data_IF_712842609746
#
_entry.id   IF_712842609746
#
_cell.length_a   1.000
_cell.length_b   1.000
_cell.length_c   1.000
_cell.angle_alpha   90.00
_cell.angle_beta   90.00
_cell.angle_gamma   90.00
#
_symmetry.space_group_name_H-M   'P 1'
#
loop_
_entity.id
_entity.type
_entity.pdbx_description
1 polymer ?
#
# COMPACT_ATOMS: atom_id res chain seq x y z
N UNK A 1 -12.19 0.12 -7.72
CA UNK A 1 -12.96 -0.40 -6.98
C UNK A 1 -14.37 -0.93 -7.36
N UNK A 2 -14.71 -0.97 -8.50
CA UNK A 2 -15.59 -1.57 -8.97
C UNK A 2 -16.46 -2.59 -8.45
N UNK A 3 -17.58 -3.08 -9.06
CA UNK A 3 -18.79 -4.10 -8.56
C UNK A 3 -18.18 -5.62 -8.92
N UNK A 4 -17.26 -5.31 -10.21
CA UNK A 4 -16.68 -6.45 -10.78
C UNK A 4 -15.63 -7.08 -10.10
N UNK A 5 -14.65 -5.61 -9.80
CA UNK A 5 -13.43 -5.97 -9.19
C UNK A 5 -13.53 -6.27 -7.81
N UNK A 6 -14.63 -6.28 -7.13
CA UNK A 6 -14.67 -6.51 -5.55
C UNK A 6 -15.05 -8.50 -5.70
N UNK A 7 -16.53 -8.56 -6.70
CA UNK A 7 -17.32 -9.91 -6.69
C UNK A 7 -15.46 -11.02 -7.32
N UNK A 8 -14.80 -10.23 -8.09
CA UNK A 8 -13.54 -11.22 -8.10
C UNK A 8 -12.72 -11.33 -7.43
N UNK A 9 -12.36 -10.54 -6.62
CA UNK A 9 -11.38 -9.96 -5.24
C UNK A 9 -11.91 -11.26 -4.31
N UNK A 10 -12.61 -12.06 -4.55
CA UNK A 10 -13.59 -13.25 -3.61
C UNK A 10 -13.49 -14.52 -4.38
N UNK A 11 -12.42 -15.21 -3.73
CA UNK A 11 -11.96 -16.57 -4.28
C UNK A 11 -12.82 -17.23 -4.16
N UNK A 12 -13.94 -17.92 -4.92
CA UNK A 12 -14.94 -18.55 -4.49
C UNK A 12 -16.35 -18.45 -4.09
N UNK A 13 -16.41 -17.31 -4.62
CA UNK A 13 -17.66 -16.66 -3.97
C UNK A 13 -19.24 -17.47 -4.25
N UNK A 14 -18.83 -18.02 -5.71
CA UNK A 14 -19.90 -19.17 -6.19
C UNK A 14 -20.07 -19.82 -5.06
N UNK A 15 -19.34 -20.51 -4.72
CA UNK A 15 -19.15 -21.67 -3.59
C UNK A 15 -19.78 -21.37 -2.18
N UNK A 16 -19.87 -19.90 -1.95
CA UNK A 16 -20.41 -19.85 -0.37
C UNK A 16 -22.27 -20.05 -0.67
N UNK A 17 -22.22 -20.29 0.91
CA UNK A 17 -23.44 -20.32 1.41
C UNK A 17 -24.70 -19.11 0.59
N UNK A 18 -25.95 -18.93 0.20
CA UNK A 18 -26.89 -18.08 -0.22
C UNK A 18 -26.86 -16.83 0.74
N UNK A 19 -26.99 -17.42 1.88
CA UNK A 19 -26.60 -16.12 2.95
C UNK A 19 -25.49 -15.46 2.99
N UNK A 20 -24.71 -16.30 2.79
CA UNK A 20 -23.14 -15.71 2.91
C UNK A 20 -22.82 -14.83 1.73
N UNK A 21 -23.41 -15.03 0.55
CA UNK A 21 -23.18 -14.40 -0.70
C UNK A 21 -24.46 -13.21 -0.36
N UNK A 22 -25.73 -13.01 0.13
CA UNK A 22 -26.23 -12.23 0.50
C UNK A 22 -25.38 -11.05 1.25
N UNK A 23 -24.53 -11.61 2.56
CA UNK A 23 -23.81 -10.72 3.66
C UNK A 23 -22.82 -9.85 2.98
N UNK A 24 -21.84 -10.84 1.63
CA UNK A 24 -21.21 -10.41 0.68
C UNK A 24 -21.53 -9.00 0.25
N UNK A 25 -22.69 -9.36 -0.72
CA UNK A 25 -22.88 -8.27 -1.95
C UNK A 25 -23.80 -7.12 -1.08
N UNK A 26 -24.44 -7.39 0.33
CA UNK A 26 -24.58 -6.27 1.10
C UNK A 26 -23.53 -5.51 1.21
N UNK A 27 -22.47 -5.91 1.70
CA UNK A 27 -21.87 -5.18 2.20
C UNK A 27 -20.81 -4.38 1.12
N UNK A 28 -20.99 -4.59 -0.29
CA UNK A 28 -20.38 -4.66 -1.40
C UNK A 28 -21.32 -3.07 -1.69
N UNK A 29 -22.86 -3.17 -1.93
CA UNK A 29 -23.46 -2.15 -2.29
C UNK A 29 -23.78 -1.47 -1.21
N UNK A 30 -23.02 -1.37 0.22
CA UNK A 30 -23.09 -0.01 0.83
C UNK A 30 -21.57 0.77 0.86
N UNK A 31 -20.86 0.14 0.41
CA UNK A 31 -19.32 0.31 -0.07
C UNK A 31 -19.46 1.44 -0.97
N UNK A 32 -19.59 0.91 -2.21
CA UNK A 32 -20.00 1.24 -3.68
C UNK A 32 -20.70 2.59 -3.86
N UNK A 33 -22.17 2.10 -3.47
CA UNK A 33 -22.84 3.28 -3.38
C UNK A 33 -22.79 4.25 -2.37
N UNK A 34 -21.97 4.52 -1.54
CA UNK A 34 -21.87 5.02 -0.40
C UNK A 34 -22.60 5.36 0.42
N UNK A 35 -23.83 4.27 0.67
CA UNK A 35 -24.77 4.67 1.45
C UNK A 35 -24.40 4.10 3.14
N UNK A 36 -25.73 4.10 4.03
CA UNK A 36 -25.33 3.49 5.31
C UNK A 36 -26.27 2.52 5.73
N UNK A 37 -27.14 2.62 4.90
CA UNK A 37 -28.60 1.70 4.54
C UNK A 37 -29.06 1.03 3.30
N UNK A 38 -29.79 -0.07 3.18
CA UNK A 38 -30.01 -1.05 1.24
C UNK A 38 -31.48 -1.25 2.17
N UNK A 39 -31.84 -2.07 1.00
CA UNK A 39 -33.02 -2.47 0.55
C UNK A 39 -33.13 -3.68 0.38
N UNK A 40 -34.11 -5.06 0.40
CA UNK A 40 -33.61 -6.30 -0.48
C UNK A 40 -33.79 -6.00 -1.60
N UNK A 41 -34.16 -4.85 -2.47
CA UNK A 41 -34.43 -4.69 -3.79
C UNK A 41 -32.76 -4.61 -3.96
N UNK A 42 -32.26 -3.36 -3.22
CA UNK A 42 -31.01 -2.95 -3.57
C UNK A 42 -30.11 -4.46 -3.86
N UNK A 43 -29.98 -5.45 -2.98
CA UNK A 43 -28.88 -6.17 -3.55
C UNK A 43 -29.60 -7.31 -4.12
N UNK A 44 -31.03 -7.76 -4.72
CA UNK A 44 -31.42 -8.23 -5.39
C UNK A 44 -30.90 -7.80 -6.89
N UNK A 45 -30.72 -6.06 -7.15
CA UNK A 45 -30.37 -5.51 -8.09
C UNK A 45 -28.78 -5.94 -8.64
N UNK A 46 -28.16 -6.26 -7.35
CA UNK A 46 -26.58 -6.30 -7.79
C UNK A 46 -26.42 -7.72 -7.65
N UNK A 47 -26.99 -9.11 -7.96
CA UNK A 47 -26.72 -10.34 -8.21
C UNK A 47 -27.31 -10.18 -9.82
N UNK A 48 -28.50 -9.40 -10.19
CA UNK A 48 -29.01 -8.81 -11.59
C UNK A 48 -27.48 -8.63 -12.59
N UNK A 49 -26.91 -7.29 -12.22
CA UNK A 49 -26.21 -6.48 -12.18
C UNK A 49 -24.71 -6.86 -12.74
N UNK A 50 -24.46 -8.05 -12.01
CA UNK A 50 -23.40 -9.25 -12.42
C UNK A 50 -23.93 -10.10 -12.85
N UNK A 51 -24.60 -10.83 -13.69
CA UNK A 51 -24.73 -11.61 -13.54
C UNK A 51 -24.75 -13.43 -13.15
N UNK A 52 -24.92 -13.09 -11.84
CA UNK A 52 -24.59 -13.53 -10.58
C UNK A 52 -26.38 -14.74 -10.71
N UNK A 53 -26.43 -15.73 -9.94
CA UNK A 53 -27.33 -16.84 -9.62
C UNK A 53 -27.36 -16.26 -8.23
N UNK A 54 -29.41 -15.64 -8.34
CA UNK A 54 -29.92 -15.23 -7.63
C UNK A 54 -30.60 -15.83 -6.15
N UNK A 55 -29.97 -15.29 -4.85
CA UNK A 55 -30.45 -16.30 -4.36
C UNK A 55 -32.13 -16.18 -3.85
N UNK A 56 -32.53 -17.77 -3.48
CA UNK A 56 -33.84 -18.22 -3.81
C UNK A 56 -34.61 -17.30 -2.43
N UNK A 57 -34.19 -16.55 -1.37
CA UNK A 57 -34.84 -15.59 -0.43
C UNK A 57 -34.04 -14.94 0.05
N UNK A 58 -33.46 -13.81 -0.37
CA UNK A 58 -32.62 -12.73 -0.39
C UNK A 58 -32.90 -12.01 1.34
N UNK A 59 -34.69 -11.85 1.57
CA UNK A 59 -35.39 -11.62 2.40
C UNK A 59 -35.28 -12.38 3.90
N UNK A 60 -35.20 -13.74 3.73
CA UNK A 60 -34.62 -14.36 4.86
C UNK A 60 -33.95 -14.02 5.12
N UNK A 61 -32.83 -14.18 4.23
CA UNK A 61 -31.01 -14.37 4.58
C UNK A 61 -30.47 -12.81 5.43
N UNK A 62 -31.17 -11.99 5.24
CA UNK A 62 -31.01 -10.32 5.83
C UNK A 62 -31.98 -10.68 6.92
N UNK A 63 -32.81 -11.25 7.13
CA UNK A 63 -33.80 -11.36 8.64
C UNK A 63 -32.67 -12.14 9.13
N UNK A 64 -32.00 -13.27 8.76
CA UNK A 64 -30.99 -14.72 9.41
C UNK A 64 -29.65 -13.46 9.93
N UNK A 65 -29.27 -12.68 9.10
CA UNK A 65 -28.29 -12.00 9.82
C UNK A 65 -28.03 -11.14 10.61
N UNK A 66 -29.84 -10.72 10.83
CA UNK A 66 -29.99 -9.86 12.18
C UNK A 66 -30.12 -10.63 13.43
N UNK A 67 -30.19 -11.90 13.19
CA UNK A 67 -30.14 -12.90 14.33
C UNK A 67 -29.24 -13.62 14.85
N UNK A 68 -27.73 -13.24 13.86
CA UNK A 68 -27.05 -14.09 14.29
C UNK A 68 -26.48 -13.24 15.99
N UNK A 69 -25.26 -14.20 16.47
CA UNK A 69 -24.62 -13.46 18.19
C UNK A 69 -23.38 -13.46 17.75
N UNK A 70 -22.42 -12.48 17.46
CA UNK A 70 -23.60 -10.80 17.21
C UNK A 70 -23.89 -10.85 16.50
N UNK A 71 -25.11 -9.72 15.92
CA UNK A 71 -25.85 -9.63 14.88
C UNK A 71 -24.96 -9.17 14.11
N UNK A 72 -25.17 -9.69 12.31
CA UNK A 72 -23.99 -8.74 11.64
C UNK A 72 -24.73 -7.65 11.05
N UNK A 73 -26.18 -7.98 10.75
CA UNK A 73 -27.32 -6.97 10.39
C UNK A 73 -28.06 -6.03 12.16
N UNK A 74 -28.45 -4.91 11.38
CA UNK A 74 -29.31 -4.25 12.58
C UNK A 74 -30.39 -3.41 11.24
N UNK A 75 -31.74 -3.86 11.45
CA UNK A 75 -33.26 -3.56 10.75
C UNK A 75 -33.31 -2.28 10.79
N UNK A 76 -33.82 -1.56 10.77
CA UNK A 76 -34.60 -0.15 10.24
C UNK A 76 -35.75 -0.06 9.92
N UNK A 77 -36.45 0.07 10.33
CA UNK A 77 -38.00 -0.36 9.62
C UNK A 77 -37.96 -1.26 8.20
N UNK A 78 -37.76 -0.50 6.99
CA UNK A 78 -37.66 -1.11 5.91
C UNK A 78 -36.28 -1.46 5.16
N UNK A 79 -35.27 -1.17 6.08
CA UNK A 79 -33.74 -0.70 5.52
C UNK A 79 -33.09 -1.60 6.88
N UNK A 80 -31.79 -2.12 5.75
CA UNK A 80 -30.93 -2.82 6.94
C UNK A 80 -29.65 -2.02 6.89
N UNK A 81 -28.78 -2.12 7.85
CA UNK A 81 -27.97 -1.71 8.18
C UNK A 81 -26.56 -2.77 8.60
N UNK A 82 -25.35 -2.63 8.51
CA UNK A 82 -24.72 -3.58 9.15
C UNK A 82 -24.16 -2.56 10.45
N UNK A 83 -24.32 -4.11 11.26
CA UNK A 83 -23.54 -4.01 12.58
C UNK A 83 -22.28 -3.21 13.12
N UNK A 84 -21.90 -2.16 13.92
CA UNK A 84 -21.05 -1.17 13.39
C UNK A 84 -19.68 -2.54 13.57
N UNK A 85 -19.21 -3.45 14.87
CA UNK A 85 -18.39 -4.63 14.75
C UNK A 85 -18.22 -5.17 12.89
N UNK A 86 -19.33 -5.40 13.06
CA UNK A 86 -19.26 -6.20 11.71
C UNK A 86 -19.26 -5.71 10.51
N UNK A 87 -19.34 -4.48 10.22
CA UNK A 87 -18.91 -3.27 9.56
C UNK A 87 -17.16 -3.19 9.28
N UNK A 88 -17.25 -3.04 10.40
CA UNK A 88 -15.60 -2.96 10.76
C UNK A 88 -15.12 -3.91 10.29
N UNK A 89 -15.21 -5.48 10.45
CA UNK A 89 -14.57 -6.53 10.27
C UNK A 89 -14.58 -6.83 9.01
N UNK A 90 -15.63 -6.28 8.02
CA UNK A 90 -15.78 -6.55 6.47
C UNK A 90 -14.89 -5.43 5.91
N UNK A 91 -14.28 -4.11 6.42
CA UNK A 91 -13.76 -3.48 5.92
C UNK A 91 -12.40 -3.67 6.15
N UNK A 92 -11.81 -3.88 7.24
CA UNK A 92 -10.52 -4.34 7.12
C UNK A 92 -10.34 -5.77 5.91
N UNK A 93 -11.32 -6.49 6.31
CA UNK A 93 -11.08 -7.62 5.32
C UNK A 93 -11.16 -7.39 3.82
N UNK A 94 -11.96 -6.73 3.26
CA UNK A 94 -12.23 -6.50 1.58
C UNK A 94 -12.01 -5.06 1.17
N UNK A 95 -11.81 -3.87 2.01
CA UNK A 95 -11.83 -2.49 1.54
C UNK A 95 -10.22 -2.36 2.17
N UNK A 96 -9.54 -3.28 3.02
CA UNK A 96 -8.18 -2.96 3.86
C UNK A 96 -8.45 -1.74 5.05
N UNK A 97 -7.66 -1.95 5.67
CA UNK A 97 -7.42 -0.86 7.16
C UNK A 97 -7.73 0.87 6.37
N UNK A 98 -7.74 1.26 7.05
CA UNK A 98 -7.85 3.04 6.87
C UNK A 98 -6.38 3.45 6.39
N UNK A 99 -5.32 2.48 6.95
CA UNK A 99 -4.22 2.51 6.55
C UNK A 99 -3.97 2.29 4.86
N UNK A 100 -4.43 1.24 4.35
CA UNK A 100 -4.22 0.89 3.26
C UNK A 100 -4.75 1.63 2.45
N UNK A 101 -5.56 2.48 2.49
CA UNK A 101 -6.54 3.12 1.71
C UNK A 101 -5.55 4.55 1.69
N UNK A 102 -5.29 4.93 2.75
CA UNK A 102 -4.54 6.19 2.85
C UNK A 102 -2.91 6.17 1.83
N UNK A 103 -2.15 5.11 2.73
CA UNK A 103 -1.12 4.75 1.65
C UNK A 103 -1.50 4.43 0.34
N UNK A 104 -2.22 3.79 -0.55
CA UNK A 104 -2.53 3.63 -1.75
C UNK A 104 -3.08 5.52 -2.19
N UNK A 105 -3.47 6.12 -1.75
CA UNK A 105 -3.79 7.28 -2.02
C UNK A 105 -2.57 8.25 -1.88
N UNK A 106 -1.36 7.81 -1.02
CA UNK A 106 -0.55 9.00 -0.93
C UNK A 106 0.63 8.45 -2.44
N UNK A 107 0.44 7.36 -2.52
CA UNK A 107 1.30 6.42 -3.45
C UNK A 107 0.84 6.94 -4.80
N UNK A 108 -0.49 6.95 -5.03
CA UNK A 108 -0.74 7.37 -6.14
C UNK A 108 -0.87 8.66 -6.40
N UNK A 109 -0.92 9.92 -5.16
CA UNK A 109 -0.42 11.05 -5.44
C UNK A 109 0.95 11.27 -6.16
N UNK A 110 1.67 10.34 -5.44
CA UNK A 110 3.02 10.07 -6.02
C UNK A 110 3.38 10.52 -7.48
N UNK A 111 2.77 9.57 -7.70
CA UNK A 111 3.15 9.05 -9.32
C UNK A 111 2.63 10.33 -10.30
N UNK A 112 1.43 11.52 -10.08
CA UNK A 112 1.67 12.34 -10.65
C UNK A 112 2.98 13.81 -10.75
N UNK A 113 4.00 13.66 -9.32
CA UNK A 113 4.71 14.29 -9.03
C UNK A 113 5.87 13.85 -9.87
N UNK A 114 6.12 12.14 -9.76
CA UNK A 114 7.51 11.83 -10.60
C UNK A 114 7.64 11.92 -11.76
N UNK A 115 8.77 12.32 -12.09
CA UNK A 115 8.88 12.42 -13.79
C UNK A 115 9.49 11.64 -14.73
N UNK A 116 10.53 10.77 -13.84
CA UNK A 116 11.38 9.57 -14.44
C UNK A 116 10.36 8.56 -14.29
N UNK A 117 10.30 8.02 -15.96
CA UNK A 117 9.68 6.47 -16.21
C UNK A 117 9.92 5.68 -15.45
N UNK A 118 11.49 5.33 -14.94
CA UNK A 118 11.94 4.72 -14.27
C UNK A 118 11.48 4.01 -12.75
N UNK A 119 11.32 5.87 -11.89
CA UNK A 119 10.94 5.85 -10.64
C UNK A 119 9.58 5.70 -10.62
N UNK A 120 8.11 6.17 -11.75
CA UNK A 120 7.41 5.39 -11.92
C UNK A 120 7.19 3.97 -11.78
N UNK A 121 7.79 3.46 -12.53
CA UNK A 121 7.65 2.27 -12.60
C UNK A 121 8.28 1.55 -11.30
N UNK A 122 9.52 1.69 -10.54
CA UNK A 122 9.23 1.30 -9.01
C UNK A 122 8.00 1.69 -7.98
N UNK A 123 7.45 3.24 -8.59
CA UNK A 123 6.26 3.36 -7.36
C UNK A 123 5.46 2.08 -8.02
N UNK A 124 4.67 2.11 -8.99
CA UNK A 124 3.54 1.53 -9.52
C UNK A 124 3.76 -0.14 -9.41
N UNK A 125 5.19 -1.04 -9.05
CA UNK A 125 5.19 -1.84 -8.70
C UNK A 125 4.98 -1.57 -6.99
N UNK A 126 5.76 -1.20 -6.48
CA UNK A 126 5.28 -0.62 -5.29
C UNK A 126 3.66 -0.73 -4.36
N UNK A 127 2.89 -0.64 -5.51
CA UNK A 127 1.21 0.21 -5.24
C UNK A 127 0.89 -1.68 -5.38
N UNK A 128 1.47 -2.13 -6.39
CA UNK A 128 1.07 -3.30 -6.91
C UNK A 128 0.89 -4.58 -5.56
N UNK A 129 2.35 -4.20 -5.31
CA UNK A 129 2.99 -5.40 -4.08
C UNK A 129 1.84 -5.04 -3.01
N UNK A 130 1.97 -3.84 -2.64
CA UNK A 130 1.02 -3.46 -0.78
C UNK A 130 -0.34 -3.55 -1.36
N UNK A 131 -0.58 -3.68 -2.48
CA UNK A 131 -2.40 -4.09 -2.60
C UNK A 131 -2.62 -5.77 -2.95
N UNK A 132 -1.57 -6.62 -2.89
CA UNK A 132 -2.12 -7.86 -2.85
C UNK A 132 -1.12 -8.10 -1.24
N UNK A 133 -1.18 -7.33 -0.67
CA UNK A 133 -0.34 -8.02 0.68
C UNK A 133 1.04 -8.35 0.72
N UNK A 134 2.01 -8.16 -0.43
CA UNK A 134 3.12 -8.82 -0.75
C UNK A 134 3.78 -7.62 0.03
N UNK A 135 4.05 -7.04 1.33
CA UNK A 135 4.36 -6.27 2.48
C UNK A 135 6.01 -5.96 2.42
N UNK A 136 6.88 -7.04 2.15
CA UNK A 136 8.31 -7.36 1.60
C UNK A 136 8.60 -6.88 0.22
N UNK A 137 8.08 -7.04 -0.36
CA UNK A 137 8.39 -6.48 -1.53
C UNK A 137 7.87 -4.92 -2.09
N UNK A 138 6.54 -4.55 -1.79
CA UNK A 138 6.57 -3.40 -1.67
C UNK A 138 7.54 -2.54 -0.86
N UNK A 139 7.67 -2.55 0.42
CA UNK A 139 9.08 -2.39 1.04
C UNK A 139 10.37 -2.16 -0.05
N UNK A 140 10.76 -3.51 -0.63
CA UNK A 140 12.13 -3.24 -1.25
C UNK A 140 11.72 -2.61 -2.88
N UNK A 141 10.65 -2.43 -3.36
CA UNK A 141 10.17 -1.45 -4.29
C UNK A 141 10.02 0.24 -4.33
N UNK A 142 9.48 0.28 -2.41
CA UNK A 142 9.57 1.47 -2.00
C UNK A 142 11.38 2.40 -1.86
N UNK A 143 11.96 1.31 -1.22
CA UNK A 143 13.01 1.89 -0.91
C UNK A 143 14.29 1.96 -2.27
N UNK A 144 13.89 0.80 -3.40
CA UNK A 144 14.68 0.82 -4.76
C UNK A 144 14.07 2.45 -5.51
N UNK A 145 12.75 3.01 -5.37
CA UNK A 145 12.76 4.65 -5.88
C UNK A 145 13.69 5.61 -4.69
N UNK A 146 13.16 5.68 -3.28
CA UNK A 146 14.11 6.18 -2.84
C UNK A 146 15.69 6.69 -3.18
N UNK A 147 16.53 5.16 -3.23
CA UNK A 147 17.66 5.37 -4.21
C UNK A 147 17.39 5.92 -4.98
N UNK A 148 16.91 6.08 -5.96
CA UNK A 148 16.77 6.34 -7.41
C UNK A 148 16.87 7.94 -7.49
N UNK A 149 15.59 8.68 -6.50
CA UNK A 149 15.38 9.51 -6.34
C UNK A 149 16.74 10.56 -6.31
N UNK A 150 17.55 10.27 -4.87
CA UNK A 150 18.79 10.60 -4.17
C UNK A 150 20.09 10.72 -5.63
N UNK A 151 19.82 9.38 -6.09
CA UNK A 151 21.14 9.15 -7.44
C UNK A 151 20.89 10.25 -7.87
N UNK A 152 19.85 10.23 -9.02
CA UNK A 152 19.56 11.63 -10.10
C UNK A 152 19.47 13.21 -8.98
N UNK A 153 19.12 13.32 -7.86
CA UNK A 153 19.34 14.34 -6.88
C UNK A 153 20.71 15.05 -6.83
N UNK A 154 21.47 13.65 -6.53
CA UNK A 154 22.96 13.77 -6.40
C UNK A 154 23.71 14.18 -8.09
N UNK A 155 23.33 13.34 -8.74
CA UNK A 155 23.67 13.94 -10.00
C UNK A 155 23.75 14.98 -10.91
N UNK A 156 22.47 15.58 -10.78
CA UNK A 156 21.70 16.60 -11.11
C UNK A 156 22.23 18.09 -10.56
N UNK A 157 22.49 17.77 -9.12
CA UNK A 157 22.28 19.02 -8.07
C UNK A 157 23.73 19.33 -7.42
N UNK A 158 24.21 17.84 -6.88
CA UNK A 158 25.21 18.41 -6.02
C UNK A 158 26.65 16.89 -6.06
N UNK A 159 26.78 16.76 -6.96
CA UNK A 159 27.81 15.91 -8.02
C UNK A 159 29.28 16.23 -7.51
N UNK A 160 29.58 17.35 -7.07
CA UNK A 160 30.37 17.90 -6.50
C UNK A 160 30.69 17.69 -5.49
N UNK A 161 29.69 18.02 -4.51
CA UNK A 161 29.56 18.06 -2.96
C UNK A 161 29.78 16.64 -3.03
N UNK A 162 29.12 15.34 -3.46
CA UNK A 162 29.73 14.31 -3.38
C UNK A 162 30.63 13.55 -3.63
N UNK A 163 31.60 13.87 -4.78
CA UNK A 163 32.79 13.94 -5.15
C UNK A 163 33.34 13.60 -4.18
N UNK A 164 33.44 15.02 -3.86
CA UNK A 164 34.41 15.87 -2.85
C UNK A 164 34.31 14.99 -1.17
N UNK A 165 33.02 14.51 -0.63
CA UNK A 165 33.08 13.77 0.19
C UNK A 165 33.20 12.89 0.24
N UNK A 166 33.38 11.52 -0.88
CA UNK A 166 34.00 10.21 -1.41
C UNK A 166 35.37 9.88 -0.97
N UNK A 167 36.24 11.27 -1.49
CA UNK A 167 38.07 11.06 -1.44
C UNK A 167 37.95 11.75 0.04
N UNK A 168 36.94 12.22 0.98
CA UNK A 168 37.15 12.21 2.08
C UNK A 168 37.05 11.17 2.57
N UNK A 169 36.14 10.07 2.73
CA UNK A 169 35.77 9.00 2.91
C UNK A 169 36.81 8.21 3.20
N UNK A 170 37.67 7.70 2.33
CA UNK A 170 39.00 7.22 2.19
C UNK A 170 38.64 6.01 1.40
N UNK A 171 37.42 5.17 1.28
CA UNK A 171 37.52 3.98 1.31
C UNK A 171 37.27 4.10 -0.18
N UNK A 172 37.00 5.00 -1.31
CA UNK A 172 36.62 4.88 -2.44
C UNK A 172 36.72 6.53 -3.44
N UNK A 173 38.22 6.88 -3.01
CA UNK A 173 38.78 7.82 -3.45
C UNK A 173 39.41 7.41 -4.64
N UNK A 174 39.42 6.56 -5.41
CA UNK A 174 39.86 5.65 -7.08
C UNK A 174 38.45 6.36 -7.46
N UNK A 175 37.15 6.47 -6.79
CA UNK A 175 36.05 6.07 -8.04
C UNK A 175 35.76 7.73 -8.14
N UNK A 176 35.32 8.11 -9.19
CA UNK A 176 34.79 9.52 -9.38
C UNK A 176 33.42 9.03 -10.51
N UNK A 177 32.64 9.50 -9.28
CA UNK A 177 30.68 9.41 -10.17
C UNK A 177 30.74 10.25 -10.84
N UNK A 178 29.98 10.02 -12.01
CA UNK A 178 28.90 10.76 -13.36
C UNK A 178 28.47 10.01 -13.58
N UNK A 179 27.97 9.04 -13.55
CA UNK A 179 26.54 8.13 -14.09
C UNK A 179 25.92 7.49 -12.73
N UNK A 180 24.61 7.14 -13.11
CA UNK A 180 24.08 6.62 -12.16
C UNK A 180 24.87 4.83 -11.97
N UNK A 181 25.28 4.24 -12.76
CA UNK A 181 25.75 2.90 -13.05
C UNK A 181 27.26 3.01 -11.91
N UNK A 182 27.80 4.34 -11.61
CA UNK A 182 28.93 4.33 -10.63
C UNK A 182 28.55 4.22 -9.01
N UNK A 183 27.58 4.39 -8.63
CA UNK A 183 26.54 4.07 -7.46
C UNK A 183 26.35 2.74 -6.92
N UNK A 184 26.79 1.90 -7.98
CA UNK A 184 26.77 0.03 -7.93
C UNK A 184 27.97 0.02 -6.92
N UNK A 185 29.34 1.01 -7.09
CA UNK A 185 30.34 0.60 -6.96
C UNK A 185 30.57 1.02 -5.11
N UNK A 186 29.70 1.45 -4.83
CA UNK A 186 29.98 1.64 -3.34
C UNK A 186 28.86 0.76 -2.69
N UNK A 187 28.62 0.82 -1.34
CA UNK A 187 27.72 -0.16 -0.32
C UNK A 187 26.95 0.86 0.29
N UNK A 188 25.42 0.07 -0.03
CA UNK A 188 23.97 1.82 0.33
C UNK A 188 24.44 2.58 1.54
N UNK A 189 24.84 1.77 2.80
CA UNK A 189 25.11 1.99 4.23
C UNK A 189 26.49 3.31 3.98
N UNK A 190 27.41 3.05 3.23
CA UNK A 190 28.28 4.06 3.29
C UNK A 190 28.02 5.26 2.24
N UNK A 191 26.93 4.82 0.98
CA UNK A 191 26.38 6.16 0.15
C UNK A 191 25.84 7.02 1.25
N UNK A 192 24.97 6.25 2.11
CA UNK A 192 24.06 7.19 2.90
C UNK A 192 24.81 7.84 4.19
N UNK A 193 26.22 7.95 4.66
CA UNK A 193 27.12 7.79 5.00
C UNK A 193 28.06 9.39 4.45
N UNK A 194 28.23 8.91 2.87
CA UNK A 194 28.71 9.90 2.07
C UNK A 194 27.68 11.22 2.07
N UNK A 195 27.04 11.02 1.62
CA UNK A 195 25.78 11.89 1.51
C UNK A 195 25.94 13.20 2.36
N UNK A 196 26.05 12.54 4.03
CA UNK A 196 25.66 13.50 4.98
C UNK A 196 27.57 14.10 4.89
N UNK A 197 28.43 13.55 5.42
CA UNK A 197 29.73 13.87 4.89
C UNK A 197 29.76 15.06 4.16
N UNK A 198 29.12 14.64 2.91
CA UNK A 198 28.48 15.96 1.88
C UNK A 198 28.04 17.10 2.23
N UNK A 199 27.43 17.16 3.30
CA UNK A 199 26.03 17.95 4.00
C UNK A 199 25.14 17.78 2.76
N UNK A 200 24.92 17.18 2.02
CA UNK A 200 23.43 16.84 1.04
C UNK A 200 22.31 16.49 1.97
N UNK A 201 22.61 15.53 2.79
CA UNK A 201 21.76 15.18 3.92
C UNK A 201 21.89 15.49 5.28
N UNK A 202 21.12 16.08 6.15
CA UNK A 202 20.61 16.35 7.30
C UNK A 202 21.02 15.21 8.20
N UNK A 203 21.39 15.24 9.40
CA UNK A 203 21.63 13.86 10.75
C UNK A 203 20.22 13.64 10.66
N UNK A 204 18.97 14.10 10.83
CA UNK A 204 17.96 13.32 10.76
C UNK A 204 17.65 12.60 9.67
N UNK A 205 17.60 12.90 8.35
CA UNK A 205 17.64 11.92 7.07
C UNK A 205 18.42 10.93 7.23
N UNK A 206 19.67 10.96 7.59
CA UNK A 206 20.94 9.76 7.49
C UNK A 206 20.24 8.65 8.47
N UNK A 207 19.71 9.47 9.96
CA UNK A 207 19.17 8.09 10.40
C UNK A 207 17.61 7.23 10.18
N UNK A 208 16.79 8.27 9.47
CA UNK A 208 15.94 7.69 8.82
C UNK A 208 16.54 6.79 7.77
N UNK A 209 17.23 7.08 6.77
CA UNK A 209 17.63 6.39 5.72
C UNK A 209 18.48 4.48 6.39
N UNK A 210 19.35 4.92 7.37
CA UNK A 210 19.63 3.95 8.13
C UNK A 210 18.96 3.13 8.77
N UNK A 211 18.04 3.44 9.21
CA UNK A 211 16.91 2.77 9.86
C UNK A 211 15.80 2.14 8.45
N UNK A 212 15.77 2.78 7.78
CA UNK A 212 15.04 2.12 6.66
C UNK A 212 15.99 0.89 5.86
N UNK A 213 17.25 1.31 5.39
CA UNK A 213 18.02 0.36 5.43
C UNK A 213 17.77 -1.15 5.81
N UNK A 214 18.29 -0.68 7.43
CA UNK A 214 18.23 -2.38 7.93
C UNK A 214 16.79 -3.20 8.00
N UNK A 215 15.53 -2.19 7.91
CA UNK A 215 14.40 -2.88 8.28
C UNK A 215 14.32 -3.92 6.73
N UNK A 216 14.88 -3.09 5.40
CA UNK A 216 14.14 -3.37 4.39
C UNK A 216 15.65 -4.44 3.92
N UNK A 217 16.60 -4.58 4.68
CA UNK A 217 17.72 -6.11 4.70
C UNK A 217 17.09 -6.86 5.79
N UNK A 218 16.18 -6.59 6.70
CA UNK A 218 15.25 -7.51 6.94
C UNK A 218 14.39 -8.02 6.17
N UNK A 219 13.38 -6.89 5.39
CA UNK A 219 12.65 -7.63 3.90
C UNK A 219 13.26 -8.83 3.02
N UNK A 220 14.60 -8.68 2.84
CA UNK A 220 15.46 -8.99 1.79
C UNK A 220 15.55 -10.41 2.03
N UNK A 221 16.54 -10.64 3.12
CA UNK A 221 17.29 -11.95 3.26
C UNK A 221 15.64 -13.07 3.80
N UNK A 222 15.86 -14.70 3.86
CA UNK A 222 15.05 -15.38 4.30
C UNK A 222 15.73 -15.08 6.49
N UNK A 223 14.31 -15.04 6.21
CA UNK A 223 13.74 -15.35 7.66
C UNK A 223 12.23 -15.33 7.90
N UNK A 224 12.04 -15.42 9.72
CA UNK A 224 10.91 -15.62 10.07
C UNK A 224 10.08 -14.57 10.45
N UNK A 225 10.28 -13.58 10.23
CA UNK A 225 9.72 -12.10 10.77
C UNK A 225 8.55 -12.05 10.02
N UNK A 226 7.33 -12.40 10.44
CA UNK A 226 6.16 -11.54 9.86
C UNK A 226 6.00 -9.75 9.03
N UNK A 227 5.68 -8.94 8.44
CA UNK A 227 5.76 -7.95 8.07
C UNK A 227 4.40 -7.99 7.83
N UNK A 228 3.90 -7.13 9.18
CA UNK A 228 2.66 -6.33 9.00
C UNK A 228 2.13 -5.12 8.13
N UNK A 229 1.14 -5.58 7.66
CA UNK A 229 0.32 -3.91 6.90
C UNK A 229 1.13 -2.62 7.62
N UNK A 230 0.79 -2.05 8.92
CA UNK A 230 0.94 -1.37 9.81
C UNK A 230 2.45 -0.66 9.73
N UNK A 231 3.15 -1.61 9.77
CA UNK A 231 4.67 -1.52 9.59
C UNK A 231 5.11 -1.43 8.49
N UNK A 232 4.56 -1.96 7.31
CA UNK A 232 4.84 -1.58 6.18
C UNK A 232 4.61 -0.25 5.43
N UNK A 233 3.19 0.20 6.04
CA UNK A 233 2.72 1.55 5.89
C UNK A 233 3.63 2.65 6.90
N UNK A 234 4.20 2.46 7.74
CA UNK A 234 5.14 3.44 8.15
C UNK A 234 6.24 3.58 7.93
N UNK A 235 6.77 2.39 7.24
CA UNK A 235 8.25 2.20 6.65
C UNK A 235 8.39 3.44 5.34
N UNK A 236 7.07 2.95 4.08
CA UNK A 236 6.62 3.60 3.01
C UNK A 236 6.50 5.31 3.08
N UNK A 237 5.66 5.56 4.48
CA UNK A 237 5.17 7.03 4.49
C UNK A 237 6.27 7.92 5.20
N UNK A 238 7.42 6.99 5.82
CA UNK A 238 8.66 7.68 6.29
C UNK A 238 9.40 7.95 5.21
N UNK A 239 9.63 6.99 4.50
CA UNK A 239 10.36 7.31 3.24
C UNK A 239 10.19 8.24 2.27
N UNK A 240 8.37 8.33 2.36
CA UNK A 240 8.00 9.41 1.05
C UNK A 240 7.87 10.43 1.68
N UNK A 241 8.01 10.45 2.83
CA UNK A 241 6.96 12.58 3.48
C UNK A 241 8.88 12.69 3.86
N UNK A 242 9.98 12.01 4.29
CA UNK A 242 11.17 12.26 4.46
C UNK A 242 12.33 12.39 3.88
N UNK A 243 11.69 11.74 2.84
CA UNK A 243 13.18 11.87 1.39
C UNK A 243 12.74 11.68 0.38
N UNK A 244 11.58 11.42 -0.40
CA UNK A 244 11.18 11.04 -1.77
C UNK A 244 11.23 12.47 -1.89
N UNK A 245 10.04 13.46 -1.53
CA UNK A 245 9.11 14.48 -1.85
C UNK A 245 9.93 15.71 -1.63
N UNK A 246 11.03 15.27 -0.37
CA UNK A 246 12.67 16.19 -0.55
C UNK A 246 13.60 16.43 -1.42
N UNK A 247 14.14 15.46 -2.31
CA UNK A 247 14.65 15.48 -3.12
C UNK A 247 14.20 15.37 -4.59
N UNK A 248 13.14 15.44 -5.07
CA UNK A 248 12.04 14.89 -6.15
C UNK A 248 12.45 16.58 -7.10
#
# INVERSE_FOLDING_TARGET
>A
MTLEEFVDSIDGFDKLTQREQVRLMSFFYVIVSKVSTFRTADIKKCFEDNDLSIPANISHDLLQLTKTKPPALVKKGKLFAFHRTERKNLENEFVGSKHKVKVSKILRNLLSKIKSKEQQAFLEEAIKCFEVKAYRASILMTWLLTIDVIYEYVLAKKLIEFNSAVQVHGKYKKITFAKKDDFSEIKESDFIEILRTGKIISNDIRKILIEKLDFRNTCAHPNSIIIKETKAVSVIDDLIENVIFKFQ
#
